data_IF_904354283677
#
_entry.id   IF_904354283677
#
_cell.length_a   1.000
_cell.length_b   1.000
_cell.length_c   1.000
_cell.angle_alpha   90.00
_cell.angle_beta   90.00
_cell.angle_gamma   90.00
#
_symmetry.space_group_name_H-M   'P 1'
#
loop_
_entity.id
_entity.type
_entity.pdbx_description
1 polymer ?
#
# COMPACT_ATOMS: atom_id res chain seq x y z
N UNK A 1 -30.30 -17.24 -4.57
CA UNK A 1 -28.95 -17.72 -5.20
C UNK A 1 -28.52 -16.39 -6.50
N UNK A 2 -27.57 -15.79 -7.01
CA UNK A 2 -27.24 -14.91 -7.69
C UNK A 2 -27.22 -15.64 -8.50
N UNK A 3 -27.41 -14.64 -10.50
CA UNK A 3 -26.66 -15.32 -11.24
C UNK A 3 -25.19 -14.52 -11.48
N UNK A 4 -24.39 -15.36 -11.86
CA UNK A 4 -23.18 -14.75 -12.45
C UNK A 4 -23.26 -13.58 -12.79
N UNK A 5 -23.99 -13.09 -13.72
CA UNK A 5 -24.36 -11.76 -14.14
C UNK A 5 -24.54 -10.46 -12.72
N UNK A 6 -25.80 -11.07 -12.29
CA UNK A 6 -26.18 -10.65 -11.38
C UNK A 6 -25.47 -9.98 -9.83
N UNK A 7 -24.10 -11.03 -9.54
CA UNK A 7 -23.33 -11.00 -9.27
C UNK A 7 -21.84 -9.66 -9.01
N UNK A 8 -21.81 -9.95 -10.58
CA UNK A 8 -20.87 -9.01 -10.99
C UNK A 8 -21.67 -7.34 -11.29
N UNK A 9 -22.60 -7.38 -11.18
CA UNK A 9 -23.56 -6.11 -11.70
C UNK A 9 -23.00 -5.44 -10.27
N UNK A 10 -23.42 -6.19 -9.00
CA UNK A 10 -23.66 -6.14 -7.28
C UNK A 10 -22.09 -5.93 -6.69
N UNK A 11 -21.33 -6.53 -7.34
CA UNK A 11 -20.00 -6.51 -7.30
C UNK A 11 -19.12 -5.06 -7.60
N UNK A 12 -19.70 -4.64 -8.71
CA UNK A 12 -19.04 -3.34 -9.52
C UNK A 12 -19.68 -2.37 -8.72
N UNK A 13 -21.41 -2.09 -8.37
CA UNK A 13 -21.67 -1.36 -7.43
C UNK A 13 -21.24 -1.07 -6.17
N UNK A 14 -20.74 -2.03 -5.99
CA UNK A 14 -20.04 -2.13 -4.24
C UNK A 14 -18.57 -1.51 -4.35
N UNK A 15 -17.56 -1.71 -5.33
CA UNK A 15 -16.41 -1.00 -5.50
C UNK A 15 -16.96 0.74 -5.72
N UNK A 16 -17.94 0.82 -6.62
CA UNK A 16 -18.52 2.42 -6.96
C UNK A 16 -18.71 3.22 -5.41
N UNK A 17 -19.85 2.16 -4.83
CA UNK A 17 -20.11 2.56 -3.62
C UNK A 17 -19.44 3.22 -2.35
N UNK A 18 -17.99 1.99 -2.36
CA UNK A 18 -17.14 2.17 -1.60
C UNK A 18 -15.72 3.49 -1.84
N UNK A 19 -15.98 3.22 -3.20
CA UNK A 19 -14.81 4.82 -3.71
C UNK A 19 -15.39 6.22 -3.06
N UNK A 20 -17.18 6.23 -3.40
CA UNK A 20 -17.52 7.58 -2.94
C UNK A 20 -17.25 7.52 -1.56
N UNK A 21 -17.76 6.83 -0.71
CA UNK A 21 -17.95 6.36 0.69
C UNK A 21 -16.53 7.21 1.42
N UNK A 22 -15.10 6.72 0.64
CA UNK A 22 -13.73 6.66 0.64
C UNK A 22 -13.12 8.42 0.46
N UNK A 23 -13.76 8.96 -0.71
CA UNK A 23 -13.75 9.83 -1.49
C UNK A 23 -15.04 11.08 -0.82
N UNK A 24 -15.96 10.92 -0.31
CA UNK A 24 -17.17 11.52 0.18
C UNK A 24 -16.64 12.29 1.35
N UNK A 25 -15.71 13.57 1.87
CA UNK A 25 -15.45 14.38 3.05
C UNK A 25 -16.82 15.36 3.48
N UNK A 26 -17.26 14.89 4.32
CA UNK A 26 -18.43 16.09 4.92
C UNK A 26 -17.94 17.48 4.33
N UNK A 27 -16.60 18.20 4.34
CA UNK A 27 -16.78 19.33 3.94
C UNK A 27 -17.17 19.62 2.29
N UNK A 28 -16.72 18.70 2.04
CA UNK A 28 -17.24 18.61 0.52
C UNK A 28 -18.94 18.19 0.01
N UNK A 29 -19.94 17.10 0.67
CA UNK A 29 -20.88 17.09 0.56
C UNK A 29 -21.61 18.46 1.30
N UNK A 30 -20.69 19.13 2.36
CA UNK A 30 -21.49 20.37 2.61
C UNK A 30 -21.21 21.71 1.73
N UNK A 31 -20.02 21.43 0.75
CA UNK A 31 -19.84 22.33 -0.46
C UNK A 31 -20.29 22.11 -1.66
N UNK A 32 -21.00 20.70 -2.06
CA UNK A 32 -21.12 20.11 -3.39
C UNK A 32 -23.34 20.93 -2.82
N UNK A 33 -23.34 20.05 -1.27
CA UNK A 33 -24.73 20.81 -1.01
C UNK A 33 -24.92 22.48 -1.10
N UNK A 34 -23.79 23.32 -0.38
CA UNK A 34 -24.12 24.90 -0.56
C UNK A 34 -23.79 25.40 -2.19
N UNK A 35 -23.11 24.92 -2.98
CA UNK A 35 -22.55 24.69 -4.18
C UNK A 35 -24.18 24.62 -4.96
N UNK A 36 -24.36 23.43 -5.00
CA UNK A 36 -26.05 23.04 -5.41
C UNK A 36 -27.52 24.06 -4.95
N UNK A 37 -27.19 24.15 -3.60
CA UNK A 37 -28.20 24.97 -2.59
C UNK A 37 -27.97 26.98 -3.52
N UNK A 38 -26.53 27.47 -3.71
CA UNK A 38 -26.19 28.65 -4.62
C UNK A 38 -26.96 28.27 -5.77
N UNK A 39 -26.69 27.83 -6.98
CA UNK A 39 -27.15 27.21 -8.06
C UNK A 39 -28.44 27.25 -8.40
N UNK A 40 -29.08 25.88 -7.24
CA UNK A 40 -30.63 26.39 -7.30
C UNK A 40 -31.31 27.49 -6.53
N UNK A 41 -30.84 28.56 -5.55
CA UNK A 41 -31.21 29.71 -5.41
C UNK A 41 -30.50 30.76 -6.60
N UNK A 42 -29.93 30.88 -7.01
CA UNK A 42 -29.43 31.23 -8.29
C UNK A 42 -30.80 31.35 -9.78
N UNK A 43 -30.91 29.79 -10.01
CA UNK A 43 -31.30 29.37 -10.74
C UNK A 43 -33.13 30.42 -10.55
N UNK A 44 -33.53 31.27 -11.41
CA UNK A 44 -35.04 31.70 -11.35
C UNK A 44 -36.15 30.79 -11.53
N UNK A 45 -35.78 29.30 -11.83
CA UNK A 45 -36.91 28.68 -12.12
C UNK A 45 -37.55 27.22 -11.25
N UNK A 46 -37.39 27.59 -9.53
CA UNK A 46 -38.12 26.70 -8.88
C UNK A 46 -38.21 27.68 -7.79
N UNK A 47 -40.03 27.50 -7.77
CA UNK A 47 -40.69 27.81 -6.49
C UNK A 47 -39.74 28.08 -5.29
N UNK A 48 -39.18 28.99 -4.77
CA UNK A 48 -38.48 29.58 -3.24
C UNK A 48 -39.41 29.05 -2.22
N UNK A 49 -40.68 29.42 -2.33
CA UNK A 49 -42.15 29.17 -0.97
C UNK A 49 -41.30 27.29 -0.79
N UNK A 50 -41.75 26.14 -1.70
CA UNK A 50 -41.03 25.29 -1.36
C UNK A 50 -39.44 24.30 -1.00
N UNK A 51 -38.56 25.49 -1.10
CA UNK A 51 -37.67 25.27 -0.57
C UNK A 51 -37.49 25.84 0.62
N UNK A 52 -37.96 27.06 0.98
CA UNK A 52 -38.06 28.07 2.21
C UNK A 52 -38.87 27.03 3.21
N UNK A 53 -40.02 26.48 2.58
CA UNK A 53 -40.74 25.81 4.12
C UNK A 53 -39.73 24.40 4.38
N UNK A 54 -39.04 23.85 3.30
CA UNK A 54 -38.08 22.63 4.33
C UNK A 54 -37.78 22.59 5.17
N UNK A 55 -36.67 23.70 4.69
CA UNK A 55 -35.35 24.05 5.37
C UNK A 55 -35.63 25.01 6.09
N UNK A 56 -36.58 26.12 6.57
CA UNK A 56 -36.79 27.04 7.78
C UNK A 56 -36.92 26.28 9.25
N UNK A 57 -37.37 25.05 9.16
CA UNK A 57 -37.99 23.97 9.93
C UNK A 57 -36.86 23.96 11.10
N UNK A 58 -35.49 24.10 10.89
CA UNK A 58 -34.46 23.41 11.29
C UNK A 58 -33.53 24.50 11.75
N UNK A 59 -33.06 24.46 12.75
CA UNK A 59 -31.44 25.53 13.20
C UNK A 59 -30.58 24.98 12.24
N UNK A 60 -29.71 25.79 11.58
CA UNK A 60 -28.73 25.33 10.67
C UNK A 60 -27.90 24.06 11.32
N UNK A 61 -27.58 24.16 13.10
CA UNK A 61 -27.01 23.06 13.80
C UNK A 61 -27.56 21.65 13.90
N UNK A 62 -28.76 22.22 14.26
CA UNK A 62 -29.69 20.67 13.49
C UNK A 62 -30.08 20.02 12.55
N UNK A 63 -29.87 20.44 11.94
CA UNK A 63 -29.90 20.13 10.15
C UNK A 63 -28.09 19.22 10.02
N UNK A 64 -27.20 19.82 10.26
CA UNK A 64 -26.27 19.42 10.40
C UNK A 64 -26.25 18.01 11.10
N UNK A 65 -26.94 17.65 12.33
CA UNK A 65 -26.47 16.16 13.25
C UNK A 65 -27.59 15.74 12.35
N UNK A 66 -28.90 16.12 12.01
CA UNK A 66 -30.19 15.03 11.70
C UNK A 66 -29.69 14.57 10.19
N UNK A 67 -28.97 15.55 9.35
CA UNK A 67 -28.34 15.07 8.07
C UNK A 67 -27.00 13.81 8.24
N UNK A 68 -26.17 14.42 9.23
CA UNK A 68 -25.20 13.16 9.78
C UNK A 68 -25.89 11.94 9.99
N UNK A 69 -26.79 11.92 11.04
CA UNK A 69 -27.30 10.76 11.98
C UNK A 69 -27.65 10.05 10.45
N UNK A 70 -28.65 10.55 9.90
CA UNK A 70 -29.77 9.90 9.35
C UNK A 70 -29.17 9.82 7.44
N UNK A 71 -28.06 10.30 6.89
CA UNK A 71 -27.76 9.95 5.64
C UNK A 71 -26.15 8.94 6.13
N UNK A 72 -25.18 9.63 6.56
CA UNK A 72 -23.94 8.96 6.45
C UNK A 72 -23.95 7.82 7.37
N UNK A 73 -24.75 7.80 8.54
CA UNK A 73 -24.75 6.16 9.66
C UNK A 73 -25.03 5.34 8.29
N UNK A 74 -26.26 5.00 7.71
CA UNK A 74 -26.44 4.16 6.74
C UNK A 74 -25.41 3.78 5.51
N UNK A 75 -24.80 5.46 5.24
CA UNK A 75 -23.69 5.02 4.50
C UNK A 75 -22.54 4.11 5.15
N UNK A 76 -22.35 4.48 6.41
CA UNK A 76 -21.22 3.57 6.71
C UNK A 76 -21.49 2.22 6.78
N UNK A 77 -22.77 1.68 7.32
CA UNK A 77 -22.99 0.28 6.69
C UNK A 77 -23.28 -0.32 5.50
N UNK A 78 -23.29 0.34 4.66
CA UNK A 78 -22.94 0.53 3.06
C UNK A 78 -21.49 0.14 3.00
N UNK A 79 -20.69 0.94 3.54
CA UNK A 79 -19.19 0.33 3.11
C UNK A 79 -19.09 -0.87 3.69
N UNK A 80 -19.41 -1.41 4.74
CA UNK A 80 -18.92 -2.72 5.10
C UNK A 80 -19.47 -3.74 4.41
N UNK A 81 -20.89 -3.66 3.94
CA UNK A 81 -21.59 -4.65 3.16
C UNK A 81 -20.61 -4.62 1.53
N UNK A 82 -20.23 -3.50 1.33
CA UNK A 82 -19.57 -3.60 -0.49
C UNK A 82 -18.42 -4.18 0.51
N UNK A 83 -17.61 -4.04 1.34
CA UNK A 83 -16.44 -4.45 1.51
C UNK A 83 -16.67 -6.19 1.36
N UNK A 84 -17.73 -6.67 2.29
CA UNK A 84 -17.49 -7.75 2.34
C UNK A 84 -18.07 -8.41 0.92
N UNK A 85 -18.99 -7.94 0.31
CA UNK A 85 -19.09 -8.55 -1.13
C UNK A 85 -17.82 -8.14 -1.91
N UNK A 86 -16.73 -7.32 -1.61
CA UNK A 86 -15.95 -7.33 -2.89
C UNK A 86 -14.78 -8.68 -2.00
N UNK A 87 -14.82 -8.90 -0.61
CA UNK A 87 -13.88 -9.67 -0.13
C UNK A 87 -14.65 -11.23 0.07
N UNK A 88 -15.57 -11.41 -0.07
CA UNK A 88 -16.66 -12.83 -0.46
C UNK A 88 -15.73 -13.67 -1.65
N UNK A 89 -15.61 -13.59 -2.74
CA UNK A 89 -14.92 -14.21 -3.97
C UNK A 89 -13.46 -15.09 -2.93
N UNK A 90 -12.56 -13.86 -2.76
CA UNK A 90 -11.17 -14.32 -2.06
C UNK A 90 -11.61 -14.94 -1.06
N UNK A 91 -12.33 -15.32 0.13
CA UNK A 91 -12.94 -15.87 1.61
C UNK A 91 -13.03 -17.38 1.04
N UNK A 92 -14.41 -17.36 -0.35
CA UNK A 92 -14.41 -18.48 -1.35
C UNK A 92 -13.11 -19.67 -1.34
N UNK A 93 -12.28 -18.94 -2.35
CA UNK A 93 -11.30 -19.55 -2.89
C UNK A 93 -10.10 -20.00 -2.15
N UNK A 94 -9.85 -19.41 -0.41
CA UNK A 94 -9.09 -19.28 0.19
C UNK A 94 -9.36 -20.54 1.36
N UNK A 95 -10.77 -20.70 1.67
CA UNK A 95 -11.51 -21.43 2.31
C UNK A 95 -11.42 -22.92 1.26
N UNK A 96 -11.22 -23.18 -0.23
CA UNK A 96 -11.15 -24.33 -1.32
C UNK A 96 -9.65 -23.94 -0.87
N UNK A 97 -9.21 -23.65 -1.09
CA UNK A 97 -7.15 -24.09 -1.03
C UNK A 97 -6.82 -24.79 0.44
N UNK A 98 -7.40 -24.60 1.18
CA UNK A 98 -7.70 -24.41 2.87
C UNK A 98 -7.94 -26.02 2.67
N UNK A 99 -9.32 -26.27 2.57
CA UNK A 99 -9.71 -27.33 2.44
C UNK A 99 -9.30 -28.73 1.94
N UNK A 100 -8.48 -28.02 0.82
CA UNK A 100 -7.85 -29.30 -0.26
C UNK A 100 -6.73 -29.51 -0.14
N UNK A 101 -5.79 -29.07 1.16
CA UNK A 101 -4.72 -29.53 2.61
C UNK A 101 -3.29 -29.57 1.34
N UNK A 102 -3.64 -29.00 -0.03
CA UNK A 102 -2.23 -28.69 -1.00
C UNK A 102 -1.09 -27.93 -0.83
N UNK A 103 -1.14 -26.90 0.06
CA UNK A 103 -0.24 -26.18 0.28
C UNK A 103 0.46 -26.04 1.84
N UNK A 104 0.18 -26.82 2.18
CA UNK A 104 1.33 -26.80 3.92
C UNK A 104 1.27 -28.34 4.44
N UNK A 105 1.85 -28.97 3.17
CA UNK A 105 2.70 -30.39 3.65
C UNK A 105 4.07 -30.22 4.04
N UNK A 106 4.24 -28.83 3.62
CA UNK A 106 5.86 -29.13 4.08
C UNK A 106 6.52 -29.02 5.37
N UNK A 107 6.79 -29.79 6.52
CA UNK A 107 7.19 -29.81 7.72
C UNK A 107 8.83 -29.05 8.37
N UNK A 108 9.32 -29.02 6.96
CA UNK A 108 9.99 -27.70 6.94
C UNK A 108 9.50 -26.38 7.06
N UNK A 109 8.91 -25.81 6.30
CA UNK A 109 7.65 -24.55 5.95
C UNK A 109 7.66 -24.28 7.25
N UNK A 110 6.74 -25.33 8.30
CA UNK A 110 6.21 -24.61 9.05
C UNK A 110 7.27 -24.57 10.28
N UNK A 111 8.59 -25.23 10.21
CA UNK A 111 9.53 -24.94 11.53
C UNK A 111 9.82 -23.26 10.53
N UNK A 112 10.96 -23.54 9.62
CA UNK A 112 11.40 -22.20 9.22
C UNK A 112 10.71 -21.42 9.60
N UNK A 113 9.45 -21.19 9.15
CA UNK A 113 8.14 -20.04 9.41
C UNK A 113 8.31 -19.72 10.82
N UNK A 114 7.62 -20.74 11.46
CA UNK A 114 7.88 -20.46 13.01
C UNK A 114 9.11 -20.01 13.29
N UNK A 115 9.94 -20.69 13.64
CA UNK A 115 11.81 -20.13 14.03
C UNK A 115 11.51 -18.44 13.71
N UNK A 116 11.32 -18.42 12.20
CA UNK A 116 11.76 -16.93 11.81
C UNK A 116 10.71 -15.99 12.57
N UNK A 117 9.37 -16.42 12.30
CA UNK A 117 8.43 -15.38 13.01
C UNK A 117 8.57 -15.48 14.36
N UNK A 118 8.99 -16.49 14.88
CA UNK A 118 9.29 -16.05 16.28
C UNK A 118 10.55 -15.45 16.94
N UNK A 119 11.36 -15.37 16.27
CA UNK A 119 12.69 -14.63 16.59
C UNK A 119 12.32 -13.26 16.28
N UNK A 120 11.58 -13.01 15.15
CA UNK A 120 11.56 -11.97 14.46
C UNK A 120 10.32 -10.87 15.87
N UNK A 121 9.38 -12.02 15.91
CA UNK A 121 8.54 -11.76 17.00
C UNK A 121 8.88 -10.55 18.30
N UNK A 122 9.99 -11.59 18.81
CA UNK A 122 10.58 -11.34 19.40
C UNK A 122 11.59 -10.27 19.55
N UNK A 123 12.32 -10.37 18.59
CA UNK A 123 13.07 -8.63 17.96
C UNK A 123 11.82 -7.41 18.10
N UNK A 124 10.69 -7.37 17.18
CA UNK A 124 9.28 -7.11 17.23
C UNK A 124 8.83 -6.43 18.81
N UNK A 125 8.88 -7.22 19.88
CA UNK A 125 8.64 -6.54 20.99
C UNK A 125 9.70 -5.83 21.52
N UNK A 126 11.14 -5.74 21.48
CA UNK A 126 11.80 -4.77 21.56
C UNK A 126 12.17 -4.06 20.82
N UNK A 127 11.13 -3.62 19.27
CA UNK A 127 11.26 -2.25 19.07
C UNK A 127 10.17 -1.26 19.53
N UNK A 128 9.23 -1.35 20.25
CA UNK A 128 8.12 -0.80 20.52
C UNK A 128 8.23 0.13 20.45
N UNK A 129 7.78 1.27 19.65
CA UNK A 129 8.43 2.62 19.54
C UNK A 129 8.03 3.20 21.03
N UNK A 130 9.76 3.62 21.71
CA UNK A 130 9.75 4.48 22.90
C UNK A 130 9.55 5.84 22.78
N UNK A 131 9.68 6.42 21.12
CA UNK A 131 9.10 7.65 21.00
C UNK A 131 7.79 8.07 19.97
N UNK A 132 7.05 8.43 20.77
CA UNK A 132 5.69 8.81 19.98
C UNK A 132 5.86 9.18 18.62
N UNK A 133 6.60 7.98 17.98
CA UNK A 133 6.34 8.47 15.97
C UNK A 133 5.40 7.35 15.52
N UNK A 134 4.30 7.37 16.27
CA UNK A 134 2.89 6.86 15.84
C UNK A 134 2.19 7.69 14.94
N UNK A 135 1.98 7.41 13.45
CA UNK A 135 1.03 7.99 12.97
C UNK A 135 -0.28 8.51 13.56
N UNK A 136 -0.07 9.32 14.19
CA UNK A 136 -1.53 9.42 15.06
C UNK A 136 -2.99 9.76 14.54
N UNK A 137 -2.70 10.05 13.25
CA UNK A 137 -4.46 10.13 12.58
C UNK A 137 -4.81 8.47 12.30
N UNK A 138 -4.05 7.60 11.75
CA UNK A 138 -4.43 5.94 11.43
C UNK A 138 -4.34 5.28 12.98
N UNK A 139 -3.86 5.57 13.91
CA UNK A 139 -4.39 5.34 15.24
C UNK A 139 -5.55 5.78 15.64
N UNK A 140 -5.64 6.77 15.73
CA UNK A 140 -7.09 7.73 15.96
C UNK A 140 -8.31 6.73 14.80
N UNK A 141 -8.11 6.81 14.29
CA UNK A 141 -8.68 6.02 12.73
C UNK A 141 -9.07 4.35 13.26
N UNK A 142 -8.43 3.95 13.70
CA UNK A 142 -8.69 2.76 14.17
C UNK A 142 -9.49 2.38 15.29
N UNK A 143 -9.72 3.39 15.98
CA UNK A 143 -10.71 3.77 17.09
C UNK A 143 -12.42 3.90 16.72
N UNK A 144 -11.82 5.07 15.60
CA UNK A 144 -13.57 5.29 14.51
C UNK A 144 -12.87 5.74 13.85
N UNK A 145 -12.90 5.18 12.56
CA UNK A 145 -12.93 5.03 11.31
C UNK A 145 -13.79 6.21 10.98
N UNK A 146 -14.80 6.93 11.45
CA UNK A 146 -16.18 7.68 10.88
C UNK A 146 -15.56 8.91 11.82
N UNK A 147 -14.91 9.25 12.42
CA UNK A 147 -14.92 10.65 13.59
C UNK A 147 -14.20 11.53 12.30
N UNK A 148 -14.77 11.71 11.11
CA UNK A 148 -14.51 12.92 10.45
C UNK A 148 -13.52 14.29 10.89
N UNK A 149 -14.19 14.71 12.08
CA UNK A 149 -13.64 15.53 12.46
C UNK A 149 -11.68 15.63 12.79
N UNK A 150 -11.37 14.62 12.54
CA UNK A 150 -9.85 14.80 13.30
C UNK A 150 -8.87 13.76 12.13
N UNK A 151 -8.99 14.06 10.65
CA UNK A 151 -8.93 12.93 10.04
C UNK A 151 -8.06 14.27 8.98
N UNK A 152 -6.87 14.20 8.16
CA UNK A 152 -6.35 14.90 7.02
C UNK A 152 -6.61 13.72 5.85
N UNK A 153 -7.12 15.04 4.46
CA UNK A 153 -7.92 14.21 3.40
C UNK A 153 -6.84 13.16 2.81
N UNK A 154 -5.65 12.77 3.17
CA UNK A 154 -4.27 12.07 3.50
C UNK A 154 -4.69 10.76 3.88
N UNK A 155 -5.51 11.04 5.35
CA UNK A 155 -5.62 9.40 5.92
C UNK A 155 -6.90 8.87 5.74
N UNK A 156 -7.96 9.38 5.02
CA UNK A 156 -8.84 9.22 4.62
C UNK A 156 -9.07 8.21 3.84
N UNK A 157 -7.99 8.76 2.62
CA UNK A 157 -7.40 7.98 1.39
C UNK A 157 -6.72 6.20 1.51
N UNK A 158 -6.23 6.14 2.91
CA UNK A 158 -5.53 4.75 3.43
C UNK A 158 -6.63 4.24 4.37
N UNK A 159 -7.97 3.63 4.27
CA UNK A 159 -8.95 3.58 4.81
C UNK A 159 -8.85 2.36 5.53
N UNK A 160 -8.37 1.01 4.83
CA UNK A 160 -8.40 -0.12 4.70
C UNK A 160 -7.47 -1.03 5.67
N UNK A 161 -6.59 -0.59 6.65
CA UNK A 161 -5.59 -1.13 7.49
C UNK A 161 -6.34 -0.39 8.75
N UNK A 162 -6.64 0.49 8.96
CA UNK A 162 -7.63 1.63 10.23
C UNK A 162 -9.14 0.71 10.20
N UNK A 163 -9.34 0.64 9.32
CA UNK A 163 -10.62 -0.28 9.23
C UNK A 163 -10.45 -1.43 10.07
N UNK A 164 -9.98 -2.33 9.60
CA UNK A 164 -9.78 -4.08 9.62
C UNK A 164 -9.58 -3.59 11.53
N UNK A 165 -8.98 -2.90 11.69
CA UNK A 165 -8.08 -2.56 13.38
C UNK A 165 -9.52 -2.36 13.93
N UNK A 166 -10.61 -1.74 13.87
CA UNK A 166 -11.84 -1.01 14.24
C UNK A 166 -12.54 -2.77 13.92
N UNK A 167 -12.71 -3.16 13.22
CA UNK A 167 -14.15 -4.35 13.02
C UNK A 167 -13.17 -5.29 14.17
N UNK A 168 -12.02 -5.54 13.92
CA UNK A 168 -11.47 -6.96 14.83
C UNK A 168 -11.05 -6.37 16.21
N UNK A 169 -11.54 -5.49 16.80
CA UNK A 169 -11.42 -4.54 17.50
C UNK A 169 -9.89 -4.44 18.17
N UNK A 170 -9.07 -4.72 17.53
CA UNK A 170 -7.90 -4.22 17.28
C UNK A 170 -7.39 -2.49 17.08
N UNK A 171 -8.16 -1.45 18.08
CA UNK A 171 -7.96 -0.41 18.07
C UNK A 171 -7.01 0.21 18.87
N UNK A 172 -6.94 1.73 18.90
CA UNK A 172 -6.06 2.38 20.07
C UNK A 172 -4.72 1.83 19.91
N UNK A 173 -3.23 2.60 20.68
CA UNK A 173 -2.06 1.97 20.34
C UNK A 173 -1.45 0.98 20.26
N UNK A 174 -1.85 -0.02 21.26
CA UNK A 174 -1.38 -0.94 21.38
C UNK A 174 -1.40 -1.95 20.75
N UNK A 175 -2.91 -2.06 19.95
CA UNK A 175 -4.03 -3.38 20.00
C UNK A 175 -3.32 -3.20 18.44
N UNK A 176 -3.68 -1.70 17.70
CA UNK A 176 -3.34 -1.67 16.33
C UNK A 176 -2.15 -1.72 16.11
N UNK A 177 -0.80 -1.54 16.88
CA UNK A 177 0.34 -1.81 16.97
C UNK A 177 1.03 -3.42 16.87
N UNK A 178 0.19 -4.18 17.40
CA UNK A 178 -0.19 -5.73 17.22
C UNK A 178 -0.59 -5.86 15.89
N UNK A 179 -1.68 -5.31 15.71
CA UNK A 179 -2.26 -5.15 14.12
C UNK A 179 -1.33 -5.39 12.93
N UNK A 180 -0.01 -3.86 12.83
CA UNK A 180 0.91 -3.97 12.02
C UNK A 180 2.08 -4.73 12.14
N UNK A 181 2.36 -5.04 13.39
CA UNK A 181 3.17 -6.27 13.24
C UNK A 181 2.91 -7.44 12.68
N UNK A 182 1.76 -8.34 13.05
CA UNK A 182 1.17 -9.26 12.64
C UNK A 182 1.17 -8.77 11.01
N UNK A 183 0.60 -7.94 10.66
CA UNK A 183 1.04 -7.45 8.79
C UNK A 183 2.16 -7.99 8.03
N UNK A 184 3.21 -7.13 9.37
CA UNK A 184 4.75 -7.32 8.42
C UNK A 184 5.00 -8.74 8.65
N UNK A 185 4.75 -9.45 9.82
CA UNK A 185 5.23 -10.87 9.47
C UNK A 185 4.37 -11.88 8.68
N UNK A 186 3.17 -11.27 8.30
CA UNK A 186 2.24 -12.14 6.94
C UNK A 186 3.03 -11.48 5.69
N UNK A 187 3.61 -10.19 5.79
CA UNK A 187 4.30 -10.03 4.26
C UNK A 187 5.64 -10.82 4.75
N UNK A 188 6.20 -11.15 5.40
CA UNK A 188 7.84 -11.66 5.34
C UNK A 188 7.11 -13.45 5.06
N UNK A 189 6.38 -14.04 5.85
CA UNK A 189 5.56 -15.18 5.47
C UNK A 189 5.36 -14.90 4.28
N UNK A 190 4.62 -14.28 3.28
CA UNK A 190 4.25 -14.68 2.04
C UNK A 190 5.35 -14.49 1.10
N UNK A 191 6.58 -13.48 1.48
CA UNK A 191 7.60 -13.46 0.60
C UNK A 191 8.42 -15.10 0.68
N UNK A 192 8.09 -15.76 1.74
CA UNK A 192 9.11 -17.29 2.21
C UNK A 192 8.14 -17.99 1.14
N UNK A 193 6.77 -17.71 1.36
CA UNK A 193 5.80 -18.95 0.39
C UNK A 193 6.43 -18.24 -0.79
N UNK A 194 6.21 -17.01 -1.39
CA UNK A 194 6.44 -16.70 -3.06
C UNK A 194 7.57 -17.38 -3.09
N UNK A 195 8.99 -17.61 -2.71
CA UNK A 195 10.30 -18.41 -3.26
C UNK A 195 10.01 -19.63 -2.97
N UNK A 196 9.42 -19.94 -2.23
CA UNK A 196 9.12 -21.69 -1.70
C UNK A 196 8.45 -22.15 -3.13
N UNK A 197 7.29 -21.74 -3.45
CA UNK A 197 6.66 -21.89 -4.65
C UNK A 197 7.05 -21.59 -5.74
N UNK A 198 8.13 -20.86 -6.37
CA UNK A 198 9.26 -20.88 -7.22
C UNK A 198 10.34 -21.29 -7.20
N UNK A 199 10.59 -22.30 -6.52
CA UNK A 199 11.80 -23.44 -6.59
C UNK A 199 13.34 -22.77 -5.69
N UNK A 200 12.90 -21.57 -5.02
CA UNK A 200 13.73 -20.76 -4.75
C UNK A 200 13.94 -21.36 -2.83
N UNK A 201 14.84 -21.51 -2.14
CA UNK A 201 15.29 -21.71 -0.88
C UNK A 201 15.93 -20.89 -0.87
N UNK A 202 15.51 -19.67 -0.45
CA UNK A 202 16.82 -18.73 0.47
C UNK A 202 16.95 -19.05 1.74
N UNK A 203 18.36 -18.82 2.38
CA UNK A 203 19.12 -19.06 3.32
C UNK A 203 18.69 -17.58 4.27
N UNK A 204 18.82 -17.73 5.77
CA UNK A 204 18.26 -16.60 6.49
C UNK A 204 18.97 -15.63 6.06
N UNK A 205 20.03 -15.44 6.38
CA UNK A 205 20.56 -14.32 5.81
C UNK A 205 20.22 -13.32 4.69
N UNK A 206 19.95 -14.23 3.41
CA UNK A 206 19.59 -13.23 2.07
C UNK A 206 18.22 -13.17 2.23
N UNK A 207 17.16 -13.70 3.31
CA UNK A 207 16.21 -13.27 4.01
C UNK A 207 16.16 -12.02 4.53
N UNK A 208 17.08 -11.65 5.70
CA UNK A 208 17.71 -10.63 6.02
C UNK A 208 17.83 -9.49 5.36
N UNK A 209 18.74 -9.99 4.29
CA UNK A 209 19.54 -8.93 3.00
C UNK A 209 18.07 -8.54 2.28
N UNK A 210 17.04 -9.08 2.22
CA UNK A 210 15.25 -8.22 1.42
C UNK A 210 15.07 -7.31 2.43
N UNK A 211 15.01 -8.14 3.80
CA UNK A 211 14.40 -7.43 5.08
C UNK A 211 14.80 -6.06 5.31
N UNK A 212 16.29 -6.20 4.86
CA UNK A 212 16.61 -4.45 4.96
C UNK A 212 17.20 -3.48 3.93
N UNK A 213 16.12 -3.69 2.79
CA UNK A 213 15.49 -3.00 1.85
C UNK A 213 15.15 -1.71 2.52
N UNK A 214 14.95 -0.54 2.33
CA UNK A 214 14.30 0.37 2.87
C UNK A 214 12.96 0.55 3.22
N UNK A 215 12.24 0.11 2.62
CA UNK A 215 10.79 -0.53 2.48
C UNK A 215 10.03 -1.17 3.48
N UNK A 216 10.97 -2.63 3.75
CA UNK A 216 10.54 -3.31 4.67
C UNK A 216 10.66 -2.16 5.97
N UNK A 217 12.36 -2.02 6.46
CA UNK A 217 13.05 -1.59 7.55
C UNK A 217 11.75 -0.34 7.75
N UNK A 218 11.04 0.59 6.99
CA UNK A 218 10.00 1.18 7.15
C UNK A 218 9.13 1.21 7.84
N UNK A 219 8.27 0.11 7.45
CA UNK A 219 7.52 -0.61 7.80
C UNK A 219 7.47 -0.92 9.44
N UNK A 220 8.86 -1.22 9.79
CA UNK A 220 9.04 -1.56 11.29
C UNK A 220 9.36 -0.16 12.56
N UNK A 221 9.18 1.09 11.59
CA UNK A 221 9.38 1.81 12.08
C UNK A 221 8.40 2.99 12.19
N UNK A 222 7.75 2.60 11.17
CA UNK A 222 6.66 3.38 10.74
C UNK A 222 5.35 2.99 11.23
N UNK A 223 4.85 2.60 12.55
CA UNK A 223 3.98 1.75 12.82
C UNK A 223 2.59 2.29 12.44
N UNK A 224 1.68 1.39 11.76
CA UNK A 224 0.25 1.45 11.09
C UNK A 224 0.60 2.09 9.51
N UNK A 225 1.57 2.39 9.35
CA UNK A 225 1.31 2.66 7.63
C UNK A 225 0.70 1.35 6.69
N UNK A 226 -0.10 2.10 6.19
CA UNK A 226 -0.95 1.20 5.55
C UNK A 226 -0.09 0.21 4.02
N UNK A 227 0.96 0.79 3.45
CA UNK A 227 1.94 0.70 2.54
C UNK A 227 2.00 -1.64 2.67
N UNK A 228 1.93 -2.07 3.96
CA UNK A 228 2.66 -3.41 3.76
C UNK A 228 1.24 -3.94 3.97
N UNK A 229 -0.21 -3.43 4.24
CA UNK A 229 -1.12 -4.22 3.52
C UNK A 229 -1.08 -4.41 2.26
N UNK A 230 -0.71 -3.61 1.35
CA UNK A 230 -0.42 -3.32 -0.46
C UNK A 230 0.23 -4.49 -0.55
N UNK A 231 1.27 -4.81 -0.12
CA UNK A 231 2.44 -6.44 -0.32
C UNK A 231 1.77 -7.27 -0.33
N UNK A 232 0.96 -6.98 0.88
CA UNK A 232 0.59 -8.29 1.26
C UNK A 232 -0.52 -8.95 0.14
N UNK A 233 -1.24 -8.06 -0.22
CA UNK A 233 -2.50 -8.29 -1.22
C UNK A 233 -1.69 -8.55 -2.55
N UNK A 234 -0.59 -7.90 -2.71
CA UNK A 234 0.23 -7.97 -4.25
C UNK A 234 0.86 -9.18 -4.24
N UNK A 235 1.42 -9.48 -3.05
CA UNK A 235 1.85 -11.11 -2.97
C UNK A 235 0.68 -12.23 -2.94
N UNK A 236 -0.18 -12.18 -2.18
CA UNK A 236 -1.41 -12.78 -2.26
C UNK A 236 -2.10 -13.19 -3.80
N UNK A 237 -2.37 -12.28 -4.22
CA UNK A 237 -2.40 -12.13 -5.83
C UNK A 237 -1.53 -12.96 -7.07
N UNK A 238 0.24 -12.83 -6.99
CA UNK A 238 0.83 -13.40 -7.76
C UNK A 238 1.15 -14.64 -7.17
N UNK A 239 1.54 -15.03 -6.06
CA UNK A 239 1.44 -16.34 -5.30
C UNK A 239 0.34 -17.84 -5.59
N UNK A 240 -0.89 -17.19 -5.49
CA UNK A 240 -1.77 -17.61 -5.47
C UNK A 240 -2.84 -18.19 -6.69
N UNK A 241 -3.27 -19.26 -6.87
CA UNK A 241 -4.24 -19.26 -8.40
C UNK A 241 -5.60 -19.05 -8.20
N UNK A 242 -5.35 -17.96 -7.80
CA UNK A 242 -7.06 -17.23 -7.94
C UNK A 242 -7.53 -16.71 -8.73
N UNK A 243 -8.75 -17.09 -8.71
CA UNK A 243 -9.51 -16.71 -10.19
C UNK A 243 -9.29 -14.99 -10.21
N UNK A 244 -9.72 -14.74 -11.82
CA UNK A 244 -9.81 -13.29 -12.12
C UNK A 244 -10.79 -12.81 -11.27
N UNK A 245 -11.43 -13.03 -10.67
CA UNK A 245 -12.60 -12.17 -9.69
C UNK A 245 -12.15 -11.69 -8.33
N UNK A 246 -11.18 -13.13 -7.86
CA UNK A 246 -10.75 -12.61 -6.29
C UNK A 246 -9.22 -11.87 -6.41
N UNK A 247 -8.65 -11.98 -8.11
CA UNK A 247 -7.56 -11.07 -7.86
C UNK A 247 -7.68 -9.69 -8.48
N UNK A 248 -9.05 -9.15 -8.94
CA UNK A 248 -9.68 -8.15 -9.36
C UNK A 248 -10.16 -7.40 -7.91
N UNK A 249 -10.67 -8.20 -6.84
CA UNK A 249 -11.02 -8.04 -5.93
C UNK A 249 -9.86 -7.60 -4.68
N UNK A 250 -8.86 -8.44 -4.79
CA UNK A 250 -7.44 -7.82 -4.25
C UNK A 250 -6.81 -6.77 -4.43
N UNK A 251 -6.99 -6.91 -6.07
CA UNK A 251 -6.15 -5.41 -6.43
C UNK A 251 -6.88 -3.87 -6.10
N UNK A 252 -8.54 -4.02 -6.13
CA UNK A 252 -9.58 -2.78 -5.51
C UNK A 252 -8.86 -2.49 -4.13
N UNK A 253 -8.96 -4.01 -3.38
CA UNK A 253 -8.32 -3.62 -1.95
C UNK A 253 -7.40 -2.88 -1.74
N UNK A 254 -6.48 -3.23 -2.61
CA UNK A 254 -4.87 -2.49 -2.28
C UNK A 254 -4.96 -0.63 -2.99
N UNK A 255 -5.92 -0.61 -3.66
CA UNK A 255 -6.66 0.63 -3.75
C UNK A 255 -6.80 1.79 -2.93
N UNK A 256 -7.47 0.61 -1.52
CA UNK A 256 -8.25 1.57 -0.47
C UNK A 256 -7.19 1.33 0.80
N UNK A 257 -6.47 0.10 0.47
CA UNK A 257 -5.53 0.37 1.74
C UNK A 257 -4.39 1.58 0.63
N UNK A 258 -4.16 2.00 -0.15
CA UNK A 258 -3.56 2.69 -0.25
C UNK A 258 -3.61 3.14 -1.71
N UNK A 259 -3.79 4.73 -2.17
CA UNK A 259 -3.85 5.63 -3.32
C UNK A 259 -2.59 5.35 -4.02
N UNK A 260 -1.12 5.03 -3.68
CA UNK A 260 -0.29 4.95 -4.57
C UNK A 260 -0.09 3.29 -5.44
N UNK A 261 -0.99 2.33 -4.64
CA UNK A 261 -1.32 1.36 -6.02
C UNK A 261 -1.71 1.48 -6.90
N UNK A 262 -2.26 2.87 -7.11
CA UNK A 262 -2.56 3.34 -8.86
C UNK A 262 -1.33 3.20 -9.73
N UNK A 263 -0.14 3.25 -9.43
CA UNK A 263 1.18 3.37 -10.15
C UNK A 263 1.84 1.82 -10.50
N UNK A 264 1.44 0.71 -9.68
CA UNK A 264 1.79 -0.32 -9.94
C UNK A 264 0.88 -1.34 -9.87
N UNK A 265 -0.37 -1.07 -9.49
CA UNK A 265 -1.31 -2.38 -9.76
C UNK A 265 -1.89 -2.22 -11.32
N UNK A 266 -2.08 -1.39 -12.15
CA UNK A 266 -2.22 -1.53 -13.26
C UNK A 266 -0.67 -2.61 -13.90
N UNK A 267 0.08 -2.07 -13.24
CA UNK A 267 1.20 -3.15 -14.55
C UNK A 267 1.21 -4.40 -14.00
N UNK A 268 1.06 -4.86 -12.60
CA UNK A 268 0.80 -5.99 -12.18
C UNK A 268 -0.47 -6.44 -12.83
N UNK A 269 -1.47 -6.23 -13.16
CA UNK A 269 -2.29 -6.78 -14.09
C UNK A 269 -2.19 -7.09 -15.02
N UNK A 270 -1.54 -6.54 -15.84
CA UNK A 270 -0.99 -6.84 -17.06
C UNK A 270 -0.30 -8.29 -16.96
N UNK A 271 -0.04 -8.55 -15.97
CA UNK A 271 1.17 -10.09 -15.48
C UNK A 271 0.23 -11.53 -14.64
N UNK A 272 -0.73 -10.60 -14.12
CA UNK A 272 -1.46 -11.57 -13.23
C UNK A 272 -2.86 -12.29 -13.41
N UNK A 273 -3.57 -11.61 -14.74
CA UNK A 273 -4.63 -11.78 -15.45
C UNK A 273 -4.64 -12.96 -16.41
N UNK A 274 -5.19 -13.52 -17.04
CA UNK A 274 -5.28 -14.73 -17.88
C UNK A 274 -5.81 -14.03 -18.72
N UNK A 275 -7.31 -13.25 -18.46
CA UNK A 275 -8.17 -12.54 -19.72
C UNK A 275 -7.78 -11.08 -19.64
N UNK A 276 -8.22 -10.39 -20.78
CA UNK A 276 -7.65 -9.27 -21.19
C UNK A 276 -8.96 -8.39 -20.88
N UNK A 277 -10.32 -9.20 -20.79
CA UNK A 277 -11.46 -8.68 -20.59
C UNK A 277 -10.88 -7.96 -18.71
N UNK A 278 -10.49 -8.75 -17.73
CA UNK A 278 -10.37 -8.81 -16.25
C UNK A 278 -9.09 -7.40 -15.86
N UNK A 279 -7.82 -7.36 -17.26
CA UNK A 279 -7.02 -6.44 -17.41
C UNK A 279 -8.26 -5.06 -17.47
N UNK A 280 -8.79 -5.26 -18.28
CA UNK A 280 -9.98 -3.71 -18.75
C UNK A 280 -10.78 -3.10 -17.61
N UNK A 281 -11.16 -4.53 -17.00
CA UNK A 281 -12.00 -4.46 -15.74
C UNK A 281 -11.24 -3.48 -14.53
N UNK A 282 -10.02 -3.69 -14.61
CA UNK A 282 -9.14 -3.09 -13.26
C UNK A 282 -8.94 -1.77 -14.21
N UNK A 283 -8.58 -1.31 -14.67
CA UNK A 283 -8.22 -0.06 -15.76
C UNK A 283 -9.61 0.37 -15.53
N UNK A 284 -10.45 0.04 -15.80
CA UNK A 284 -12.42 1.40 -15.95
C UNK A 284 -12.28 1.11 -14.32
N UNK A 285 -11.74 0.36 -13.40
CA UNK A 285 -11.57 0.62 -12.06
C UNK A 285 -10.88 1.62 -11.62
N UNK A 286 -9.29 1.90 -12.26
CA UNK A 286 -8.66 2.73 -11.71
C UNK A 286 -9.01 3.63 -11.98
N UNK A 287 -9.65 4.13 -13.38
CA UNK A 287 -10.21 5.45 -13.68
C UNK A 287 -11.27 5.75 -13.26
N UNK A 288 -12.11 5.42 -12.43
CA UNK A 288 -13.53 5.58 -11.72
C UNK A 288 -12.68 6.17 -10.46
N UNK A 289 -11.52 5.23 -9.76
CA UNK A 289 -11.06 5.97 -8.54
C UNK A 289 -10.51 7.00 -8.65
N UNK A 290 -10.07 7.40 -9.97
CA UNK A 290 -9.14 8.59 -10.73
C UNK A 290 -9.76 9.60 -10.35
N UNK A 291 -11.00 9.45 -10.79
CA UNK A 291 -12.17 10.51 -10.93
C UNK A 291 -12.78 10.77 -10.02
N UNK A 292 -13.04 9.86 -8.81
CA UNK A 292 -13.48 10.30 -7.57
C UNK A 292 -12.55 10.89 -6.72
N UNK A 293 -11.30 10.57 -6.74
CA UNK A 293 -9.89 11.35 -6.46
C UNK A 293 -9.75 12.91 -7.00
N UNK A 294 -9.85 12.81 -8.22
CA UNK A 294 -9.83 14.49 -8.76
C UNK A 294 -11.07 15.17 -8.38
N UNK A 295 -11.94 14.40 -8.42
CA UNK A 295 -14.02 15.11 -7.57
C UNK A 295 -13.46 15.57 -5.92
N UNK A 296 -12.73 14.39 -5.53
CA UNK A 296 -11.93 14.75 -4.13
C UNK A 296 -10.91 15.75 -3.72
N UNK A 297 -10.80 16.40 -4.78
CA UNK A 297 -9.82 17.99 -4.82
C UNK A 297 -9.88 19.00 -5.32
N UNK A 298 -11.82 19.00 -5.78
CA UNK A 298 -12.65 20.19 -6.27
C UNK A 298 -11.95 20.22 -7.83
N UNK A 299 -11.93 19.29 -8.68
CA UNK A 299 -11.49 19.09 -9.87
C UNK A 299 -10.16 19.89 -10.15
N UNK A 300 -9.25 20.34 -9.31
CA UNK A 300 -8.16 20.74 -9.42
C UNK A 300 -7.02 19.91 -9.31
N UNK A 301 -6.80 19.68 -9.99
CA UNK A 301 -5.36 18.65 -10.64
C UNK A 301 -4.22 19.36 -9.43
N UNK A 302 -3.80 20.89 -8.97
CA UNK A 302 -2.95 21.46 -8.74
C UNK A 302 -2.85 21.20 -7.45
N UNK A 303 -3.97 21.24 -6.79
CA UNK A 303 -4.52 20.96 -5.32
C UNK A 303 -4.20 19.73 -4.99
N UNK A 304 -4.44 18.54 -6.02
CA UNK A 304 -4.07 17.07 -5.31
C UNK A 304 -2.48 17.38 -5.96
N UNK A 305 -1.44 17.60 -6.63
CA UNK A 305 -0.05 17.17 -6.78
C UNK A 305 0.53 18.10 -5.43
N UNK A 306 0.18 19.25 -5.05
CA UNK A 306 0.64 20.48 -4.49
C UNK A 306 -0.25 19.76 -2.84
N UNK A 307 -0.57 18.60 -2.26
CA UNK A 307 -0.74 17.62 -1.18
C UNK A 307 0.58 17.27 -0.27
N UNK A 308 1.22 16.99 -1.48
CA UNK A 308 2.27 16.32 -0.87
C UNK A 308 3.91 17.04 -1.10
N UNK A 309 3.54 18.18 -0.31
CA UNK A 309 5.02 19.40 -0.59
C UNK A 309 5.75 18.86 0.97
N UNK A 310 6.69 18.95 1.01
CA UNK A 310 7.87 18.87 2.01
C UNK A 310 9.16 20.11 1.81
N UNK A 311 9.03 21.06 2.94
CA UNK A 311 9.44 22.42 3.43
C UNK A 311 9.27 23.60 2.22
N UNK A 312 7.56 23.50 1.96
CA UNK A 312 7.05 24.15 1.25
C UNK A 312 7.71 23.90 -0.29
N UNK A 313 8.25 22.73 -0.79
CA UNK A 313 8.25 22.19 -2.24
C UNK A 313 7.98 21.16 -2.66
N UNK A 314 6.72 21.07 -3.73
CA UNK A 314 6.54 19.82 -4.85
C UNK A 314 7.37 18.88 -4.99
N UNK A 315 6.92 17.94 -5.16
CA UNK A 315 8.16 16.57 -5.78
C UNK A 315 8.76 17.15 -6.67
N UNK A 316 8.31 17.76 -8.21
CA UNK A 316 9.17 18.08 -9.06
C UNK A 316 10.16 19.79 -8.95
N UNK A 317 10.13 20.14 -7.88
CA UNK A 317 10.53 21.17 -7.36
C UNK A 317 11.87 20.73 -6.36
N UNK A 318 11.61 19.83 -5.77
CA UNK A 318 12.23 18.90 -4.49
C UNK A 318 14.00 18.14 -5.49
N UNK A 319 13.18 17.62 -6.50
CA UNK A 319 13.50 16.77 -7.92
C UNK A 319 14.81 17.97 -8.53
N UNK A 320 14.60 19.46 -9.02
CA UNK A 320 15.09 20.14 -9.46
C UNK A 320 16.40 20.32 -8.86
N UNK A 321 15.62 20.82 -7.06
CA UNK A 321 16.29 21.10 -6.08
C UNK A 321 17.39 20.42 -5.74
N UNK A 322 17.18 19.24 -5.76
CA UNK A 322 18.24 18.22 -5.11
C UNK A 322 18.67 16.69 -5.48
N UNK A 323 18.49 16.53 -6.79
CA UNK A 323 18.77 15.28 -7.73
C UNK A 323 19.65 14.68 -6.81
N UNK A 324 21.06 14.65 -6.54
CA UNK A 324 21.56 13.90 -5.46
C UNK A 324 21.05 13.14 -4.51
N UNK A 325 19.72 13.89 -3.84
CA UNK A 325 18.89 13.21 -2.53
C UNK A 325 17.96 12.26 -3.15
N UNK A 326 17.79 12.80 -4.11
CA UNK A 326 16.84 11.78 -5.60
C UNK A 326 17.79 9.69 -5.52
N UNK A 327 18.75 10.61 -6.46
CA UNK A 327 19.78 9.48 -6.67
C UNK A 327 19.96 8.45 -5.37
N UNK A 328 20.33 9.33 -4.24
CA UNK A 328 20.37 8.45 -3.00
C UNK A 328 19.56 8.35 -2.33
N UNK A 329 18.70 8.30 -2.31
CA UNK A 329 17.01 7.26 -1.97
C UNK A 329 16.67 6.53 -3.07
N UNK A 330 16.95 6.36 -4.19
CA UNK A 330 16.90 5.05 -5.31
C UNK A 330 17.78 4.29 -4.93
N UNK A 331 18.81 4.64 -5.18
CA UNK A 331 20.53 3.66 -4.03
C UNK A 331 19.96 3.15 -2.99
N UNK A 332 19.45 3.84 -2.08
CA UNK A 332 19.32 3.41 -0.51
C UNK A 332 17.89 2.64 -0.66
N UNK A 333 17.21 2.61 -1.58
CA UNK A 333 15.82 1.96 -1.51
C UNK A 333 15.86 0.38 -1.50
N UNK A 334 17.46 -0.19 -2.18
CA UNK A 334 17.46 -1.39 -2.45
C UNK A 334 19.15 -1.72 -2.62
N UNK A 335 20.29 -0.75 -1.92
CA UNK A 335 21.34 -0.53 -1.91
C UNK A 335 22.01 -1.86 -2.67
N UNK A 336 22.89 -2.92 -2.25
CA UNK A 336 23.49 -3.71 -3.06
C UNK A 336 23.00 -4.66 -3.65
N UNK A 337 21.30 -4.59 -3.35
CA UNK A 337 20.14 -5.35 -4.53
C UNK A 337 20.66 -5.35 -5.86
N UNK A 338 20.28 -3.61 -6.08
CA UNK A 338 20.30 -3.20 -7.50
C UNK A 338 21.33 -4.02 -7.93
N UNK A 339 21.98 -4.76 -7.80
CA UNK A 339 23.56 -5.77 -8.65
C UNK A 339 22.85 -6.91 -9.15
N UNK A 340 21.61 -7.21 -7.94
CA UNK A 340 20.51 -8.47 -8.77
C UNK A 340 19.76 -8.06 -9.35
N UNK A 341 19.03 -6.66 -9.16
CA UNK A 341 18.43 -6.78 -10.48
C UNK A 341 18.68 -6.47 -12.18
N UNK A 342 20.48 -5.54 -11.92
CA UNK A 342 20.60 -5.50 -13.26
C UNK A 342 20.95 -6.84 -13.99
N UNK A 343 22.00 -7.77 -13.25
CA UNK A 343 22.30 -9.28 -13.51
C UNK A 343 21.13 -9.49 -13.82
N UNK A 344 20.08 -9.83 -13.23
CA UNK A 344 18.74 -10.56 -13.76
C UNK A 344 18.24 -9.92 -14.98
N UNK A 345 18.41 -8.90 -15.14
CA UNK A 345 17.88 -8.37 -16.45
C UNK A 345 19.07 -8.55 -17.87
N UNK A 346 20.14 -8.87 -17.60
CA UNK A 346 20.93 -8.95 -17.96
C UNK A 346 20.78 -10.86 -18.90
N UNK A 347 20.27 -10.98 -17.56
CA UNK A 347 20.22 -12.41 -18.23
C UNK A 347 18.92 -13.06 -18.64
N UNK A 348 17.98 -12.49 -18.41
CA UNK A 348 16.66 -12.08 -18.84
C UNK A 348 16.82 -11.57 -20.81
N UNK A 349 17.72 -10.69 -20.78
CA UNK A 349 18.18 -9.93 -22.33
C UNK A 349 18.72 -11.17 -23.31
N UNK A 350 19.94 -12.09 -22.91
CA UNK A 350 20.92 -13.21 -22.96
C UNK A 350 19.93 -14.32 -23.37
N UNK A 351 18.91 -14.43 -22.51
CA UNK A 351 18.26 -15.99 -23.08
C UNK A 351 16.58 -15.51 -23.47
N UNK A 352 16.91 -14.60 -24.05
CA UNK A 352 15.56 -13.55 -24.72
C UNK A 352 13.92 -14.37 -24.04
N UNK A 353 14.22 -14.22 -22.67
CA UNK A 353 12.59 -13.88 -22.11
C UNK A 353 12.61 -12.62 -21.53
N UNK A 354 12.27 -11.91 -22.93
CA UNK A 354 11.85 -10.48 -22.85
C UNK A 354 10.67 -10.02 -21.71
N UNK A 355 9.24 -11.34 -21.62
CA UNK A 355 8.42 -10.79 -21.20
C UNK A 355 8.96 -10.07 -19.78
N UNK A 356 9.65 -11.47 -18.89
CA UNK A 356 9.87 -10.91 -17.68
C UNK A 356 10.72 -9.80 -17.40
N UNK A 357 12.20 -9.56 -18.82
CA UNK A 357 12.49 -8.79 -18.09
C UNK A 357 11.86 -6.90 -18.45
N UNK A 358 10.64 -6.92 -19.09
CA UNK A 358 9.58 -5.90 -19.36
C UNK A 358 8.80 -5.86 -18.03
N UNK A 359 8.66 -6.90 -17.59
CA UNK A 359 8.07 -6.98 -16.40
C UNK A 359 8.50 -6.17 -14.92
N UNK A 360 10.05 -6.57 -15.40
CA UNK A 360 10.62 -5.92 -13.80
C UNK A 360 11.14 -3.95 -14.50
N UNK A 361 11.07 -3.88 -15.48
CA UNK A 361 11.52 -2.69 -15.85
C UNK A 361 10.15 -1.73 -15.70
N UNK A 362 8.82 -2.23 -16.19
CA UNK A 362 7.86 -1.57 -16.35
C UNK A 362 7.15 -0.69 -14.27
N UNK A 363 7.79 -2.44 -13.74
CA UNK A 363 7.44 -2.01 -12.32
C UNK A 363 8.48 -1.30 -11.49
N UNK A 364 9.55 -1.10 -12.05
CA UNK A 364 10.41 0.24 -11.63
C UNK A 364 10.01 1.43 -12.01
N UNK A 365 10.06 1.21 -13.58
CA UNK A 365 9.49 2.34 -13.96
C UNK A 365 8.38 3.20 -13.03
N UNK A 366 7.46 2.33 -12.90
CA UNK A 366 6.00 2.59 -11.92
C UNK A 366 6.50 3.19 -10.68
N UNK A 367 7.32 2.71 -9.96
CA UNK A 367 7.76 3.65 -8.60
C UNK A 367 8.67 4.55 -9.04
N UNK A 368 9.42 4.78 -9.68
CA UNK A 368 10.41 5.74 -10.50
C UNK A 368 9.53 7.10 -10.88
N UNK A 369 8.43 6.80 -11.28
CA UNK A 369 7.08 7.90 -11.79
C UNK A 369 6.26 8.20 -10.33
N UNK A 370 6.14 7.42 -9.05
CA UNK A 370 5.91 7.84 -7.41
C UNK A 370 6.71 8.73 -7.43
N UNK A 371 7.95 8.74 -7.42
CA UNK A 371 9.42 9.73 -7.06
C UNK A 371 9.03 11.40 -7.74
N UNK A 372 8.78 11.49 -8.72
CA UNK A 372 8.07 12.99 -9.26
C UNK A 372 6.45 13.05 -8.92
N UNK A 373 5.89 12.08 -7.93
CA UNK A 373 4.91 12.66 -7.04
C UNK A 373 4.84 12.66 -5.75
N UNK A 374 5.70 12.43 -4.99
CA UNK A 374 6.55 12.63 -4.09
C UNK A 374 8.29 12.60 -3.77
N UNK A 375 8.35 12.93 -2.49
CA UNK A 375 9.63 13.38 -1.95
C UNK A 375 9.91 12.67 -0.85
N UNK A 376 9.60 11.24 -1.19
CA UNK A 376 10.18 10.48 0.10
C UNK A 376 10.68 9.01 -1.24
N UNK A 377 11.47 9.07 -1.39
CA UNK A 377 12.46 8.58 -2.58
C UNK A 377 12.78 7.06 -2.43
N UNK A 378 13.49 7.38 -0.99
CA UNK A 378 13.70 5.82 -0.66
C UNK A 378 12.20 4.98 -0.50
N UNK A 379 11.35 5.34 0.07
CA UNK A 379 10.08 4.45 0.37
C UNK A 379 9.18 4.43 -0.94
N UNK A 380 9.38 5.45 -1.91
CA UNK A 380 8.48 5.52 -3.02
C UNK A 380 8.70 4.51 -4.37
N UNK A 381 10.41 4.54 -4.01
CA UNK A 381 10.96 3.51 -4.93
C UNK A 381 10.65 1.79 -4.32
N UNK A 382 10.83 1.84 -3.41
CA UNK A 382 10.64 0.79 -2.34
C UNK A 382 9.33 -0.07 -2.93
N UNK A 383 8.20 0.97 -3.66
CA UNK A 383 7.26 0.08 -4.23
C UNK A 383 7.30 -0.56 -5.23
N UNK A 384 8.36 -0.92 -6.15
CA UNK A 384 9.16 -1.69 -6.76
C UNK A 384 9.53 -3.21 -6.06
N UNK A 385 9.32 -3.27 -5.28
CA UNK A 385 9.76 -4.76 -4.62
C UNK A 385 9.42 -5.95 -4.79
N UNK A 386 7.99 -6.01 -5.79
CA UNK A 386 7.96 -7.42 -6.74
C UNK A 386 9.19 -7.44 -7.70
N UNK A 387 9.54 -6.24 -8.11
CA UNK A 387 10.87 -6.20 -8.81
C UNK A 387 11.84 -7.15 -8.61
N UNK A 388 11.98 -7.20 -7.74
CA UNK A 388 13.58 -7.62 -6.70
C UNK A 388 13.23 -8.97 -6.67
N UNK A 389 11.96 -9.11 -6.22
CA UNK A 389 11.42 -10.71 -5.74
C UNK A 389 11.55 -11.37 -7.23
N UNK A 390 11.15 -10.99 -8.69
CA UNK A 390 11.28 -11.47 -9.96
C UNK A 390 12.71 -11.49 -10.02
N UNK A 391 13.61 -10.60 -9.50
CA UNK A 391 15.26 -10.85 -10.30
C UNK A 391 15.79 -11.77 -9.38
N UNK A 392 15.55 -12.09 -8.04
CA UNK A 392 15.92 -12.94 -7.38
C UNK A 392 16.01 -14.20 -7.91
N UNK A 393 14.59 -14.64 -8.01
CA UNK A 393 13.67 -16.10 -8.63
C UNK A 393 14.22 -15.91 -10.36
N UNK A 394 14.34 -15.09 -10.79
CA UNK A 394 15.26 -15.03 -11.94
C UNK A 394 16.95 -15.69 -12.26
N UNK A 395 17.66 -15.01 -11.29
CA UNK A 395 18.77 -15.63 -10.65
C UNK A 395 19.02 -16.96 -10.72
N UNK A 396 17.88 -17.15 -9.59
CA UNK A 396 18.14 -19.10 -9.01
C UNK A 396 17.56 -19.33 -10.22
N UNK A 397 16.69 -19.29 -11.05
CA UNK A 397 16.60 -20.54 -12.27
C UNK A 397 17.64 -20.24 -12.93
N UNK A 398 18.37 -19.58 -13.50
CA UNK A 398 20.26 -19.31 -13.97
C UNK A 398 20.93 -19.75 -13.63
N UNK A 399 20.92 -20.92 -12.55
CA UNK A 399 22.24 -21.59 -11.98
C UNK A 399 23.47 -22.00 -12.46
N UNK A 400 23.51 -21.96 -13.79
CA UNK A 400 24.43 -22.11 -14.85
C UNK A 400 25.24 -21.08 -15.26
N UNK A 401 24.64 -19.94 -14.97
CA UNK A 401 25.22 -18.45 -15.67
C UNK A 401 26.02 -17.79 -14.60
N UNK A 402 25.46 -18.09 -13.62
CA UNK A 402 25.70 -17.27 -11.91
C UNK A 402 26.25 -18.12 -10.97
N UNK A 403 27.23 -18.16 -10.61
CA UNK A 403 27.64 -18.70 -9.57
C UNK A 403 27.33 -18.15 -7.84
N UNK A 404 26.49 -19.04 -7.32
CA UNK A 404 25.66 -18.95 -6.46
C UNK A 404 26.79 -18.41 -5.04
N UNK A 405 27.53 -18.31 -5.19
CA UNK A 405 28.83 -17.35 -4.22
C UNK A 405 28.79 -16.01 -4.50
N UNK A 406 28.45 -15.38 -5.91
CA UNK A 406 28.52 -14.22 -6.12
C UNK A 406 26.61 -13.32 -5.58
N UNK A 407 25.41 -14.37 -5.17
CA UNK A 407 23.93 -14.13 -4.84
C UNK A 407 24.92 -14.13 -3.10
N UNK A 408 25.27 -14.47 -2.37
CA UNK A 408 25.74 -14.80 -1.03
C UNK A 408 26.25 -13.53 -0.97
N UNK A 409 27.50 -13.38 -1.55
CA UNK A 409 28.58 -11.82 -1.72
C UNK A 409 27.77 -10.61 -1.47
N UNK A 410 26.45 -10.49 -2.39
CA UNK A 410 25.70 -9.15 -2.66
C UNK A 410 24.83 -9.12 -1.32
N UNK A 411 24.16 -10.27 -1.12
CA UNK A 411 23.23 -10.35 0.19
C UNK A 411 24.35 -9.96 1.90
N UNK A 412 25.67 -10.17 1.67
CA UNK A 412 26.41 -9.84 2.55
C UNK A 412 26.73 -8.32 2.90
N UNK A 413 27.10 -8.18 1.59
CA UNK A 413 27.44 -6.66 1.48
C UNK A 413 26.27 -5.65 1.66
N UNK A 414 24.74 -6.30 1.45
CA UNK A 414 23.77 -5.80 1.45
C UNK A 414 23.40 -5.31 3.04
N UNK A 415 23.56 -6.45 3.50
CA UNK A 415 23.34 -6.33 5.25
C UNK A 415 23.98 -5.25 6.06
N UNK A 416 25.49 -5.46 5.25
CA UNK A 416 26.33 -4.50 5.89
C UNK A 416 26.09 -3.12 5.71
N UNK A 417 25.30 -2.83 4.28
CA UNK A 417 25.26 -1.08 4.01
C UNK A 417 23.89 -0.62 4.98
N UNK A 418 24.14 0.38 5.79
CA UNK A 418 23.07 1.19 6.30
C UNK A 418 21.29 1.25 5.10
N UNK A 419 20.37 0.64 6.10
CA UNK A 419 19.50 1.19 5.48
C UNK A 419 19.12 2.92 5.70
N UNK A 420 19.39 3.38 5.00
CA UNK A 420 18.96 5.15 5.42
C UNK A 420 17.47 5.75 4.57
N UNK A 421 16.68 6.15 5.41
CA UNK A 421 15.75 7.00 4.63
C UNK A 421 16.16 8.19 4.47
N UNK A 422 15.87 8.60 3.07
CA UNK A 422 15.93 9.82 2.37
C UNK A 422 14.38 10.25 1.36
N UNK A 423 14.15 10.92 2.82
CA UNK A 423 12.74 11.62 2.73
C UNK A 423 12.05 12.27 3.43
N UNK A 424 10.79 12.93 3.13
CA UNK A 424 9.62 13.67 4.31
C UNK A 424 10.13 15.08 5.48
N UNK A 425 10.88 14.62 6.52
CA UNK A 425 10.75 15.38 7.71
C UNK A 425 11.77 16.78 8.47
N UNK A 426 12.89 15.90 7.33
CA UNK A 426 14.14 16.42 8.15
C UNK A 426 14.75 17.18 7.17
N UNK A 427 14.54 17.70 5.30
CA UNK A 427 15.37 17.99 4.39
C UNK A 427 16.69 17.49 4.21
N UNK A 428 17.06 16.11 4.73
CA UNK A 428 18.14 15.52 5.04
C UNK A 428 18.12 13.89 4.96
N UNK A 429 19.32 13.25 5.29
CA UNK A 429 19.07 11.54 5.37
C UNK A 429 19.03 11.42 6.79
N UNK A 430 17.95 10.68 7.33
CA UNK A 430 17.60 10.17 8.47
C UNK A 430 18.31 8.85 9.04
N UNK A 431 19.26 8.70 9.61
CA UNK A 431 19.40 7.55 10.25
C UNK A 431 18.42 6.95 10.77
N UNK A 432 17.66 6.06 10.99
CA UNK A 432 16.90 5.45 11.38
C UNK A 432 17.14 4.52 13.43
N UNK A 433 17.30 5.02 14.29
CA UNK A 433 17.31 4.40 15.85
C UNK A 433 17.12 3.15 15.78
N UNK A 434 17.93 2.65 16.73
CA UNK A 434 18.48 1.36 16.78
C UNK A 434 19.55 0.71 16.14
N UNK A 435 20.10 -0.27 15.94
CA UNK A 435 21.11 -1.40 15.76
C UNK A 435 22.17 -0.42 14.57
N UNK A 436 21.98 -0.13 13.33
CA UNK A 436 21.61 0.86 12.69
C UNK A 436 22.49 1.71 13.51
N UNK A 437 22.15 2.88 14.54
CA UNK A 437 21.95 4.12 14.93
C UNK A 437 23.21 4.33 15.78
N UNK A 438 23.55 2.81 16.18
CA UNK A 438 24.77 2.37 17.03
C UNK A 438 25.72 2.40 16.39
N UNK A 439 25.64 1.44 14.85
CA UNK A 439 26.95 1.28 14.26
C UNK A 439 27.37 2.39 13.49
N UNK A 440 26.30 3.31 13.62
CA UNK A 440 26.68 4.66 12.16
C UNK A 440 27.28 5.90 13.24
N UNK A 441 26.64 5.97 14.81
CA UNK A 441 27.16 6.80 15.50
C UNK A 441 28.68 6.07 16.20
N UNK A 442 28.79 5.20 16.15
CA UNK A 442 30.33 4.44 16.56
C UNK A 442 31.39 4.90 15.29
N UNK A 443 30.93 4.52 14.20
CA UNK A 443 31.66 4.87 13.17
C UNK A 443 32.25 6.54 13.06
N UNK A 444 31.40 7.23 13.07
CA UNK A 444 31.45 8.71 12.86
C UNK A 444 32.33 9.33 14.24
N UNK A 445 31.83 8.87 15.24
CA UNK A 445 32.95 9.30 16.64
C UNK A 445 34.35 8.23 16.36
N UNK A 446 34.59 7.45 15.92
CA UNK A 446 35.80 6.74 15.44
C UNK A 446 36.38 7.81 13.99
N UNK A 447 35.46 8.26 13.12
CA UNK A 447 36.06 9.19 12.20
C UNK A 447 36.13 10.83 12.49
N UNK A 448 35.50 11.24 13.93
CA UNK A 448 35.94 12.77 14.07
C UNK A 448 37.13 12.93 15.43
N UNK A 449 37.54 11.58 15.62
CA UNK A 449 38.60 11.29 16.18
C UNK A 449 39.91 11.28 15.15
#
# INVERSE_FOLDING_TARGET
MLTIKQYHVLWFFSVLLMFLIVHATNYRIDYLLEWSIEQITQSEFLERSLFNNFFNVLEPNQYKSTLIFQVINPFKSLFTLSLLTICFPIFKEIKSHLKANQYIEQPILKKLTISSLLALFILSIFIMPLNGITLTGYLQMSIDPYAETAWSSVELKRFLLPFLGHIFLLKGEILYFLLHIVCIFSLIFLIQIWFLRNDVNLKFYQLISLLTSSFIMHQFQVVGNPEVLVFIIWLLCISFPFSDISKLSLLVMALLAHEASLFISPILSLFIFDKKRSVISFYIVCIVYLVFWIVAHGLNIGNALNSHNVGGLNALQWLVRYPERELLGLFFSYKALWILIITALIILFRTNQFRVAIQIILLLSGSLIMTLAGVDTARLMGWSFIAILLSIKTIYAANSYIPRKFIHTVCIVNILIPSLYVGLNTGGMYYFPGLYNLLTNSILTVLSL
#
